data_IF_142979416663
#
_entry.id   IF_142979416663
#
_cell.length_a   1.000
_cell.length_b   1.000
_cell.length_c   1.000
_cell.angle_alpha   90.00
_cell.angle_beta   90.00
_cell.angle_gamma   90.00
#
_symmetry.space_group_name_H-M   'P 1'
#
loop_
_entity.id
_entity.type
_entity.pdbx_description
1 polymer ?
#
# COMPACT_ATOMS: atom_id res chain seq x y z
N UNK A 1 1.32 6.81 4.11
CA UNK A 1 1.26 7.42 5.36
C UNK A 1 -0.27 7.79 5.87
N UNK A 2 -0.74 7.80 7.63
CA UNK A 2 -1.42 8.34 7.85
C UNK A 2 -2.16 9.24 7.70
N UNK A 3 -3.34 9.71 7.23
CA UNK A 3 -3.82 11.15 6.74
C UNK A 3 -5.61 10.95 7.26
N UNK A 4 -5.59 12.30 8.02
CA UNK A 4 -7.29 12.32 8.56
C UNK A 4 -7.54 13.36 7.23
N UNK A 5 -9.14 12.23 6.67
CA UNK A 5 -9.80 12.92 5.43
C UNK A 5 -10.90 13.45 5.79
N UNK A 6 -11.59 14.13 5.95
CA UNK A 6 -13.62 13.87 6.53
C UNK A 6 -13.53 13.24 7.31
N UNK A 7 -12.94 13.67 8.37
CA UNK A 7 -12.84 12.40 9.67
C UNK A 7 -12.45 11.13 9.74
N UNK A 8 -12.37 10.82 8.60
CA UNK A 8 -11.58 9.34 8.10
C UNK A 8 -10.11 9.18 8.44
N UNK A 9 -9.72 8.12 9.20
CA UNK A 9 -7.73 8.14 9.10
C UNK A 9 -8.06 7.16 7.79
N UNK A 10 -7.16 7.43 7.03
CA UNK A 10 -7.08 6.92 5.08
C UNK A 10 -5.19 6.52 5.18
N UNK A 11 -4.53 5.40 4.54
CA UNK A 11 -3.52 5.16 4.15
C UNK A 11 -3.33 5.69 3.25
N UNK A 12 -2.44 6.63 2.73
CA UNK A 12 -2.44 7.50 1.50
C UNK A 12 -1.02 6.73 1.06
N UNK A 13 -0.92 6.33 -0.26
CA UNK A 13 0.68 6.52 -1.18
C UNK A 13 0.36 7.28 -2.17
N UNK A 14 1.71 8.26 -2.46
CA UNK A 14 1.47 9.19 -3.34
C UNK A 14 2.23 8.74 -4.23
N UNK A 15 1.79 9.03 -5.73
CA UNK A 15 2.78 8.83 -6.80
C UNK A 15 3.11 9.51 -7.87
N UNK A 16 4.00 10.11 -8.19
CA UNK A 16 4.24 10.84 -9.57
C UNK A 16 4.55 10.01 -10.99
N UNK A 17 4.66 9.15 -10.76
CA UNK A 17 4.81 7.94 -12.39
C UNK A 17 4.09 8.35 -13.04
N UNK A 18 3.82 7.75 -14.24
CA UNK A 18 3.60 8.28 -15.88
C UNK A 18 2.39 7.29 -15.66
N UNK A 19 2.41 5.98 -15.08
CA UNK A 19 1.27 5.16 -15.01
C UNK A 19 1.04 4.69 -13.43
N UNK A 20 0.06 4.02 -12.73
CA UNK A 20 -0.09 3.38 -11.75
C UNK A 20 -0.74 1.88 -12.18
N UNK A 21 -0.24 1.38 -11.25
CA UNK A 21 -0.40 -0.33 -11.61
C UNK A 21 -1.25 -0.44 -10.24
N UNK A 22 -2.50 -0.80 -10.86
CA UNK A 22 -3.43 -1.02 -9.32
C UNK A 22 -3.39 -2.08 -8.49
N UNK A 23 -2.96 -3.32 -8.92
CA UNK A 23 -2.29 -4.36 -8.67
C UNK A 23 -1.21 -4.24 -7.48
N UNK A 24 -0.07 -4.04 -8.04
CA UNK A 24 1.18 -3.41 -7.19
C UNK A 24 0.75 -2.34 -5.58
N UNK A 25 0.22 -1.39 -6.58
CA UNK A 25 -0.01 -0.30 -5.07
C UNK A 25 -1.49 -0.87 -4.39
N UNK A 26 -2.13 -1.76 -4.73
CA UNK A 26 -3.12 -2.47 -3.92
C UNK A 26 -2.03 -3.27 -2.65
N UNK A 27 -1.73 -4.37 -3.22
CA UNK A 27 -0.44 -4.89 -2.53
C UNK A 27 0.24 -4.08 -1.45
N UNK A 28 0.81 -3.48 -1.72
CA UNK A 28 1.55 -1.87 -1.47
C UNK A 28 1.01 -1.94 -0.11
N UNK A 29 -0.33 -0.63 -0.39
CA UNK A 29 -1.33 -0.31 0.77
C UNK A 29 -2.08 -1.32 2.07
N UNK A 30 -1.97 -2.29 1.55
CA UNK A 30 -2.52 -3.17 2.69
C UNK A 30 -1.28 -3.60 3.49
N UNK A 31 0.04 -4.24 3.03
CA UNK A 31 0.94 -4.07 3.31
C UNK A 31 1.28 -3.47 4.83
N UNK A 32 1.20 -1.69 4.18
CA UNK A 32 1.09 -0.69 4.89
C UNK A 32 0.35 -1.36 6.10
N UNK A 33 -1.37 -0.98 5.78
CA UNK A 33 -2.33 -1.31 6.52
C UNK A 33 -1.71 -2.20 7.60
N UNK A 34 -1.78 -3.53 7.38
CA UNK A 34 -1.29 -4.51 8.22
C UNK A 34 -0.19 -3.95 9.54
N UNK A 35 1.52 -3.70 8.76
CA UNK A 35 2.32 -3.62 9.35
C UNK A 35 2.07 -2.24 10.69
N UNK A 36 0.87 -1.14 10.07
CA UNK A 36 0.15 -0.46 11.38
C UNK A 36 -0.70 -0.86 12.04
N UNK A 37 -1.61 -1.70 11.73
CA UNK A 37 -2.15 -2.93 12.94
C UNK A 37 -1.80 -3.35 13.87
N UNK A 38 -0.47 -3.94 13.38
CA UNK A 38 0.72 -4.64 14.46
C UNK A 38 0.74 -4.09 15.61
N UNK A 39 0.64 -2.14 15.45
CA UNK A 39 1.46 -1.52 16.47
C UNK A 39 0.07 -0.92 17.09
N UNK A 40 -1.30 -1.36 16.74
CA UNK A 40 -2.59 -1.08 17.14
C UNK A 40 -3.20 -0.07 16.18
N UNK A 41 -2.58 0.26 15.49
CA UNK A 41 -3.02 1.78 14.80
C UNK A 41 -4.11 1.03 13.18
N UNK A 42 -5.02 1.47 13.47
CA UNK A 42 -6.32 0.59 12.45
C UNK A 42 -6.60 2.22 10.92
N UNK A 43 -6.48 1.51 10.00
CA UNK A 43 -7.05 2.58 9.09
C UNK A 43 -8.76 2.28 8.56
N UNK A 44 -9.37 2.94 8.29
CA UNK A 44 -10.84 3.13 7.31
C UNK A 44 -11.02 3.15 6.26
N UNK A 45 -10.04 3.52 5.52
CA UNK A 45 -9.66 3.36 3.89
C UNK A 45 -8.52 3.52 3.66
N UNK A 46 -8.26 3.00 2.27
CA UNK A 46 -6.82 3.08 1.61
C UNK A 46 -6.58 3.89 0.40
N UNK A 47 -5.50 4.46 -0.21
CA UNK A 47 -6.13 5.42 -1.31
C UNK A 47 -4.31 6.01 -1.66
N UNK A 48 -4.38 5.65 -2.99
CA UNK A 48 -3.18 6.37 -3.71
C UNK A 48 -3.78 7.49 -4.35
N UNK A 49 -2.40 8.61 -3.89
CA UNK A 49 -3.03 9.94 -4.65
C UNK A 49 -2.27 9.84 -6.14
N UNK A 50 -2.47 9.92 -7.14
CA UNK A 50 -1.45 9.73 -8.53
C UNK A 50 -1.59 11.36 -8.55
N UNK A 51 0.40 12.15 -8.59
CA UNK A 51 -0.05 13.39 -9.25
C UNK A 51 0.47 13.24 -10.28
N UNK A 52 0.05 14.31 -10.76
CA UNK A 52 0.38 14.57 -12.38
C UNK A 52 0.97 15.78 -12.78
N UNK A 53 2.02 16.24 -13.50
CA UNK A 53 3.20 17.23 -13.75
C UNK A 53 2.40 18.27 -14.18
N UNK A 54 0.96 18.19 -14.92
CA UNK A 54 -0.02 19.58 -15.24
C UNK A 54 -0.53 20.10 -13.89
N UNK A 55 0.04 19.66 -12.56
CA UNK A 55 -0.87 19.96 -11.37
C UNK A 55 -1.95 19.27 -10.82
N UNK A 56 -2.36 18.37 -11.52
CA UNK A 56 -3.63 17.55 -11.69
C UNK A 56 -3.54 16.42 -10.43
N UNK A 57 -4.49 15.92 -10.00
CA UNK A 57 -4.21 14.65 -9.43
C UNK A 57 -5.40 13.16 -9.39
N UNK A 58 -5.19 12.19 -9.48
CA UNK A 58 -6.53 11.45 -9.40
C UNK A 58 -6.16 10.26 -8.26
N UNK A 59 -7.18 9.89 -7.67
CA UNK A 59 -7.30 9.12 -6.56
C UNK A 59 -7.81 7.69 -6.68
N UNK A 60 -7.23 6.67 -6.68
CA UNK A 60 -7.65 4.97 -6.77
C UNK A 60 -7.87 4.73 -5.27
N UNK A 61 -9.29 4.05 -4.75
CA UNK A 61 -9.50 3.62 -3.58
C UNK A 61 -9.18 2.20 -3.34
N UNK A 62 -8.84 1.31 -2.47
CA UNK A 62 -8.87 0.42 -2.14
C UNK A 62 -9.69 -0.32 -1.00
N UNK A 63 -10.07 -1.53 -1.20
CA UNK A 63 -11.10 -1.77 -0.15
C UNK A 63 -9.96 -2.08 1.24
N UNK A 64 -10.45 -2.02 2.23
CA UNK A 64 -10.10 -2.35 3.41
C UNK A 64 -10.26 -3.40 3.73
N UNK A 65 -9.13 -4.52 4.29
CA UNK A 65 -8.92 -5.98 4.66
C UNK A 65 -9.19 -6.78 3.12
N UNK A 66 -7.77 -6.29 2.44
CA UNK A 66 -8.21 -6.84 0.94
C UNK A 66 -6.96 -8.15 1.27
N UNK A 67 -7.46 -9.07 1.31
CA UNK A 67 -7.47 -10.69 1.65
C UNK A 67 -6.45 -11.19 0.39
N UNK A 68 -6.90 -10.77 -0.37
CA UNK A 68 -5.54 -11.34 -2.16
C UNK A 68 -4.25 -10.62 -1.83
N UNK A 69 -4.25 -9.50 -1.76
CA UNK A 69 -3.42 -8.29 -2.00
C UNK A 69 -2.38 -8.91 -0.65
N UNK A 70 -2.94 -9.09 0.79
CA UNK A 70 -2.33 -9.50 1.44
C UNK A 70 -1.12 -11.20 1.68
N UNK A 71 -2.18 -12.08 0.74
CA UNK A 71 -1.77 -13.53 0.46
C UNK A 71 -0.24 -13.30 -0.71
N UNK A 72 -0.82 -12.23 -2.04
CA UNK A 72 0.44 -11.77 -2.28
C UNK A 72 1.23 -11.32 -1.60
N UNK A 73 1.38 -10.45 -1.18
CA UNK A 73 2.23 -9.91 -0.07
C UNK A 73 3.15 -11.17 0.57
N UNK A 74 2.79 -11.81 1.18
CA UNK A 74 2.85 -13.13 2.32
C UNK A 74 4.06 -13.73 1.30
N UNK A 75 3.38 -13.81 0.00
CA UNK A 75 4.21 -14.77 -0.75
C UNK A 75 5.53 -13.96 -1.29
N UNK A 76 5.35 -12.87 -1.85
CA UNK A 76 6.64 -11.54 -2.24
C UNK A 76 7.61 -12.01 -0.71
N UNK A 77 6.93 -12.10 0.74
CA UNK A 77 8.00 -11.84 1.73
C UNK A 77 8.51 -13.34 1.40
N UNK A 78 8.20 -14.40 1.18
CA UNK A 78 8.81 -15.51 1.00
C UNK A 78 9.91 -15.86 0.49
N UNK A 79 9.61 -15.04 -1.30
CA UNK A 79 10.70 -15.23 -1.63
C UNK A 79 11.81 -14.03 -1.68
N UNK A 80 11.34 -13.06 -0.78
CA UNK A 80 12.31 -12.23 -0.79
C UNK A 80 13.39 -13.10 0.66
N UNK A 81 12.29 -13.34 1.73
CA UNK A 81 13.75 -13.65 2.94
C UNK A 81 14.71 -15.26 2.00
N UNK A 82 13.93 -16.03 1.18
CA UNK A 82 15.37 -16.98 0.27
C UNK A 82 16.36 -16.15 -0.19
N UNK A 83 15.86 -15.12 -1.05
CA UNK A 83 17.16 -14.24 -1.82
C UNK A 83 18.03 -13.68 -0.29
N UNK A 84 17.34 -13.40 0.22
CA UNK A 84 18.21 -12.98 1.26
C UNK A 84 19.01 -13.54 2.24
N UNK A 85 18.63 -15.06 2.35
CA UNK A 85 19.55 -16.26 3.13
C UNK A 85 20.56 -16.64 2.08
N UNK A 86 20.88 -16.32 1.11
CA UNK A 86 21.69 -16.23 0.00
C UNK A 86 22.74 -15.40 -0.38
N UNK A 87 22.55 -13.79 -0.25
CA UNK A 87 22.92 -12.65 -0.20
C UNK A 87 24.20 -12.50 0.60
N UNK A 88 23.97 -13.38 1.82
CA UNK A 88 24.61 -13.07 3.24
C UNK A 88 25.47 -14.32 3.18
N UNK A 89 26.05 -15.12 2.23
CA UNK A 89 27.21 -15.99 2.09
C UNK A 89 27.86 -15.18 0.62
#
# INVERSE_FOLDING_TARGET
MPCIINGRVVCIDFKTSATINSVLTGIQLEAYAKAYESHGYKFDEKEIVHLKPEGTYAVLKYEKNDSESWSVFGALMVINNHLQKYKRR
#
